data_IF_369566046677
#
_entry.id   IF_369566046677
#
_cell.length_a   1.000
_cell.length_b   1.000
_cell.length_c   1.000
_cell.angle_alpha   90.00
_cell.angle_beta   90.00
_cell.angle_gamma   90.00
#
_symmetry.space_group_name_H-M   'P 1'
#
loop_
_entity.id
_entity.type
_entity.pdbx_description
1 polymer ?
#
# COMPACT_ATOMS: atom_id res chain seq x y z
N UNK A 1 -15.01 -31.71 9.13
CA UNK A 1 -14.38 -30.23 9.36
C UNK A 1 -14.74 -29.80 10.21
N UNK A 2 -14.24 -29.39 10.99
CA UNK A 2 -14.72 -28.91 12.74
C UNK A 2 -14.33 -27.08 12.64
N UNK A 3 -15.87 -26.49 13.48
CA UNK A 3 -15.81 -25.01 12.91
C UNK A 3 -13.77 -24.30 13.48
N UNK A 4 -13.51 -25.12 14.28
CA UNK A 4 -12.00 -24.55 14.71
C UNK A 4 -10.86 -24.93 14.02
N UNK A 5 -10.86 -25.75 13.00
CA UNK A 5 -10.25 -25.93 11.87
C UNK A 5 -9.89 -24.76 10.92
N UNK A 6 -11.20 -24.15 10.38
CA UNK A 6 -11.51 -23.38 9.64
C UNK A 6 -11.41 -21.78 10.12
N UNK A 7 -11.44 -21.60 11.51
CA UNK A 7 -10.87 -20.42 11.91
C UNK A 7 -9.64 -20.53 12.14
N UNK A 8 -8.86 -21.94 12.42
CA UNK A 8 -7.41 -21.07 12.35
C UNK A 8 -7.12 -20.57 10.98
N UNK A 9 -7.34 -21.54 9.91
CA UNK A 9 -7.00 -21.54 8.58
C UNK A 9 -7.22 -19.75 8.08
N UNK A 10 -8.01 -19.09 8.63
CA UNK A 10 -8.77 -17.86 8.28
C UNK A 10 -7.99 -17.42 8.76
N UNK A 11 -7.11 -17.06 10.41
CA UNK A 11 -6.30 -16.41 11.07
C UNK A 11 -4.90 -16.45 10.28
N UNK A 12 -4.21 -17.68 10.06
CA UNK A 12 -3.46 -17.90 9.05
C UNK A 12 -3.34 -17.33 7.61
N UNK A 13 -3.99 -17.20 6.95
CA UNK A 13 -4.50 -17.05 5.40
C UNK A 13 -4.02 -15.13 6.09
N UNK A 14 -5.27 -14.61 7.08
CA UNK A 14 -4.93 -12.76 7.33
C UNK A 14 -3.90 -12.74 7.43
N UNK A 15 -2.79 -13.03 8.20
CA UNK A 15 -1.50 -13.54 8.89
C UNK A 15 -0.68 -13.24 7.67
N UNK A 16 -0.51 -14.49 6.78
CA UNK A 16 -0.37 -14.14 4.98
C UNK A 16 -0.09 -12.94 4.27
N UNK A 17 -1.87 -12.16 4.74
CA UNK A 17 -2.06 -10.94 4.03
C UNK A 17 -1.24 -9.74 4.38
N UNK A 18 -1.34 -9.90 5.94
CA UNK A 18 -0.34 -9.54 6.59
C UNK A 18 0.59 -8.87 6.22
N UNK A 19 1.32 -9.80 6.35
CA UNK A 19 3.08 -10.14 5.52
C UNK A 19 3.32 -9.50 4.60
N UNK A 20 2.34 -10.38 3.49
CA UNK A 20 2.03 -9.93 1.97
C UNK A 20 1.89 -8.05 1.64
N UNK A 21 1.00 -7.52 2.44
CA UNK A 21 0.69 -6.25 1.96
C UNK A 21 1.59 -5.34 3.14
N UNK A 22 2.53 -5.49 3.69
CA UNK A 22 3.00 -4.62 4.61
C UNK A 22 3.87 -3.72 3.81
N UNK A 23 5.01 -4.62 3.01
CA UNK A 23 5.92 -3.72 2.42
C UNK A 23 4.84 -2.49 1.16
N UNK A 24 3.60 -3.16 0.70
CA UNK A 24 3.13 -2.11 -0.32
C UNK A 24 2.36 -0.91 0.43
N UNK A 25 2.14 -1.28 1.51
CA UNK A 25 1.57 -0.17 3.09
C UNK A 25 2.35 0.54 2.78
N UNK A 26 3.89 0.22 3.66
CA UNK A 26 4.23 0.76 3.85
C UNK A 26 5.09 2.19 2.52
N UNK A 27 5.73 1.46 1.40
CA UNK A 27 6.37 2.53 0.68
C UNK A 27 4.76 3.05 0.09
N UNK A 28 3.92 3.07 -0.17
CA UNK A 28 2.64 3.39 -0.35
C UNK A 28 2.22 4.87 0.71
N UNK A 29 2.77 4.69 1.87
CA UNK A 29 2.55 5.40 2.97
C UNK A 29 3.69 6.61 2.63
N UNK A 30 5.34 6.13 2.67
CA UNK A 30 6.03 7.10 2.57
C UNK A 30 5.85 7.88 1.20
N UNK A 31 5.82 7.62 0.00
CA UNK A 31 5.69 7.87 -0.91
C UNK A 31 4.54 8.92 -0.91
N UNK A 32 3.52 8.33 -0.44
CA UNK A 32 1.92 9.47 -0.93
C UNK A 32 2.46 10.53 0.16
N UNK A 33 3.28 10.82 1.36
CA UNK A 33 3.59 11.87 2.60
C UNK A 33 4.25 12.79 1.66
N UNK A 34 5.24 12.33 1.07
CA UNK A 34 6.43 12.99 0.16
C UNK A 34 6.15 13.91 -1.05
N UNK A 35 5.22 12.89 -1.42
CA UNK A 35 4.31 13.72 -2.32
C UNK A 35 3.32 14.64 -2.17
N UNK A 36 2.76 14.62 -1.02
CA UNK A 36 1.59 15.42 -0.62
C UNK A 36 1.85 16.52 0.28
N UNK A 37 3.58 16.28 0.66
CA UNK A 37 4.46 17.13 1.31
C UNK A 37 5.21 18.74 0.04
N UNK A 38 5.39 17.49 -1.20
CA UNK A 38 6.09 18.81 -2.24
C UNK A 38 4.60 19.30 -2.64
N UNK A 39 3.63 19.08 -3.26
CA UNK A 39 2.59 19.53 -3.03
C UNK A 39 1.86 20.80 -2.63
N UNK A 40 2.30 20.29 -1.10
CA UNK A 40 1.95 21.36 -0.42
C UNK A 40 2.64 22.90 -0.27
N UNK A 41 3.88 22.50 -0.34
CA UNK A 41 4.94 23.41 -0.80
C UNK A 41 4.51 24.18 -1.65
N UNK A 42 4.73 23.52 -2.81
CA UNK A 42 5.24 24.19 -4.34
C UNK A 42 3.48 24.46 -4.36
N UNK A 43 2.47 24.59 -3.82
CA UNK A 43 1.30 24.85 -4.11
C UNK A 43 0.84 24.29 -5.45
N UNK A 44 0.82 23.18 -6.14
CA UNK A 44 0.64 22.83 -7.01
C UNK A 44 -0.65 22.10 -6.75
N UNK A 45 -1.54 22.20 -6.55
CA UNK A 45 -2.88 21.44 -5.98
C UNK A 45 -3.73 20.84 -7.05
N UNK A 46 -2.53 20.31 -8.22
CA UNK A 46 -3.34 19.42 -9.51
C UNK A 46 -3.57 17.72 -8.94
N UNK A 47 -4.65 17.62 -8.94
CA UNK A 47 -4.98 16.46 -8.45
C UNK A 47 -4.65 15.07 -9.58
N UNK A 48 -4.93 15.45 -10.70
CA UNK A 48 -4.24 14.47 -11.55
C UNK A 48 -2.80 14.57 -11.35
N UNK A 49 -1.93 14.86 -11.25
CA UNK A 49 -0.47 14.84 -10.79
C UNK A 49 -0.38 13.96 -9.90
N UNK A 50 -0.93 14.11 -8.45
CA UNK A 50 -1.00 13.38 -7.25
C UNK A 50 -1.11 11.98 -7.49
N UNK A 51 -2.48 11.82 -8.33
CA UNK A 51 -2.71 11.10 -8.73
C UNK A 51 -2.09 9.54 -9.53
N UNK A 52 -1.50 10.01 -10.77
CA UNK A 52 -0.59 10.05 -11.15
C UNK A 52 0.76 9.32 -10.32
N UNK A 53 1.77 9.94 -9.74
CA UNK A 53 2.69 10.07 -9.05
C UNK A 53 1.97 8.78 -8.04
N UNK A 54 1.13 8.71 -7.18
CA UNK A 54 0.79 7.84 -6.31
C UNK A 54 0.54 6.49 -7.14
N UNK A 55 -0.14 6.64 -7.97
CA UNK A 55 -0.10 5.23 -8.75
C UNK A 55 1.54 4.38 -9.30
N UNK A 56 2.37 5.26 -9.99
CA UNK A 56 3.41 4.61 -10.32
C UNK A 56 4.20 4.28 -9.08
N UNK A 57 4.26 4.83 -8.03
CA UNK A 57 5.11 4.41 -7.05
C UNK A 57 4.20 2.91 -6.47
N UNK A 58 2.96 2.76 -6.68
CA UNK A 58 2.38 1.30 -6.18
C UNK A 58 2.80 0.71 -6.74
N UNK A 59 2.30 0.68 -8.11
CA UNK A 59 2.79 -0.30 -9.43
C UNK A 59 4.53 -0.55 -9.60
N UNK A 60 5.41 0.58 -9.15
CA UNK A 60 6.87 0.30 -8.65
C UNK A 60 7.30 -1.08 -7.62
N UNK A 61 6.31 -0.74 -6.14
CA UNK A 61 6.08 -1.01 -5.13
C UNK A 61 5.67 -2.79 -5.55
N UNK A 62 5.02 -2.62 -6.40
CA UNK A 62 4.02 -4.55 -6.16
C UNK A 62 5.21 -5.34 -7.04
N UNK A 63 6.16 -4.31 -8.33
CA UNK A 63 7.17 -5.16 -9.18
C UNK A 63 8.38 -5.28 -8.27
N UNK A 64 8.49 -4.43 -7.56
CA UNK A 64 9.71 -4.83 -6.67
C UNK A 64 9.64 -5.69 -5.24
N UNK A 65 8.54 -6.21 -4.53
CA UNK A 65 7.70 -6.89 -3.67
C UNK A 65 7.24 -8.53 -4.26
N UNK A 66 7.15 -8.61 -5.08
CA UNK A 66 6.49 -9.58 -6.08
C UNK A 66 6.60 -10.03 -7.05
#
# INVERSE_FOLDING_TARGET
>A
MNDSELTQFVTQLLWIVLFTSMPVVLVASVVGVIVSLVQALTQIQDQTLQFMIKLLAIAITLMVSY
#
